data_IF_176880184034
#
_entry.id   IF_176880184034
#
_cell.length_a   1.000
_cell.length_b   1.000
_cell.length_c   1.000
_cell.angle_alpha   90.00
_cell.angle_beta   90.00
_cell.angle_gamma   90.00
#
_symmetry.space_group_name_H-M   'P 1'
#
loop_
_entity.id
_entity.type
_entity.pdbx_description
1 polymer ?
#
# COMPACT_ATOMS: atom_id res chain seq x y z
N UNK A 1 12.16 -0.80 9.64
CA UNK A 1 11.78 -1.38 8.82
C UNK A 1 10.15 -1.13 8.76
N UNK A 2 9.53 -1.48 9.72
CA UNK A 2 8.32 -1.72 10.51
C UNK A 2 7.51 -0.05 10.20
N UNK A 3 8.41 1.08 10.77
CA UNK A 3 7.93 2.32 10.91
C UNK A 3 7.92 3.01 8.98
N UNK A 4 8.42 2.26 8.21
CA UNK A 4 8.59 2.38 6.82
C UNK A 4 7.69 2.00 6.38
N UNK A 5 7.43 0.50 6.56
CA UNK A 5 6.10 0.09 5.86
C UNK A 5 4.23 1.09 6.83
N UNK A 6 4.68 1.34 7.92
CA UNK A 6 3.63 1.78 8.25
C UNK A 6 3.17 3.47 8.19
N UNK A 7 4.25 4.24 7.66
CA UNK A 7 4.31 5.45 6.96
C UNK A 7 3.90 5.11 5.28
N UNK A 8 4.51 4.25 4.82
CA UNK A 8 3.92 3.91 3.54
C UNK A 8 2.09 3.71 3.25
N UNK A 9 1.92 2.45 4.42
CA UNK A 9 0.71 2.14 4.20
C UNK A 9 -0.43 3.79 4.82
N UNK A 10 0.11 4.62 5.84
CA UNK A 10 -0.63 5.72 5.75
C UNK A 10 -0.85 6.77 4.77
N UNK A 11 0.42 6.70 4.01
CA UNK A 11 0.12 7.38 2.56
C UNK A 11 -1.34 7.13 1.46
N UNK A 12 -1.23 5.79 1.77
CA UNK A 12 -2.18 5.13 0.59
C UNK A 12 -3.29 5.57 0.27
N UNK A 13 -4.07 5.96 0.99
CA UNK A 13 -5.58 6.87 1.11
C UNK A 13 -5.18 8.26 0.09
N UNK A 14 -4.41 9.21 0.87
CA UNK A 14 -3.67 10.61 0.22
C UNK A 14 -3.47 10.11 -1.68
N UNK A 15 -2.10 8.96 -1.54
CA UNK A 15 -2.31 8.89 -3.18
C UNK A 15 -3.49 8.10 -4.04
N UNK A 16 -5.10 7.74 -3.71
CA UNK A 16 -5.66 7.44 -4.21
C UNK A 16 -6.61 8.81 -4.82
N UNK A 17 -6.48 9.69 -3.22
CA UNK A 17 -7.07 10.89 -3.42
C UNK A 17 -6.52 11.90 -4.56
N UNK A 18 -5.14 11.88 -4.26
CA UNK A 18 -4.54 12.95 -5.51
C UNK A 18 -4.64 12.15 -7.20
N UNK A 19 -4.71 10.72 -7.14
CA UNK A 19 -5.11 10.35 -8.41
C UNK A 19 -6.88 10.63 -8.86
N UNK A 20 -7.78 10.63 -7.47
CA UNK A 20 -9.44 10.94 -8.09
C UNK A 20 -9.23 12.70 -8.70
N UNK A 21 -7.97 13.61 -7.70
CA UNK A 21 -8.11 15.17 -8.05
C UNK A 21 -7.59 15.21 -9.46
N UNK A 22 -6.62 14.04 -9.95
CA UNK A 22 -5.90 14.11 -11.76
C UNK A 22 -7.29 13.46 -12.01
N UNK A 23 -7.97 13.08 -12.12
CA UNK A 23 -9.11 12.07 -12.76
C UNK A 23 -8.24 11.10 -13.54
N UNK A 24 -7.47 10.45 -13.20
CA UNK A 24 -5.88 9.70 -14.11
C UNK A 24 -6.67 8.23 -13.36
N UNK A 25 -8.18 7.62 -14.28
CA UNK A 25 -8.48 6.11 -12.92
C UNK A 25 -7.56 5.24 -13.57
N UNK A 26 -6.96 5.22 -14.45
CA UNK A 26 -5.78 4.02 -15.11
C UNK A 26 -4.63 4.33 -13.67
N UNK A 27 -4.50 4.84 -13.23
CA UNK A 27 -3.53 5.00 -11.95
C UNK A 27 -3.65 4.89 -11.19
N UNK A 28 -5.23 4.18 -10.68
CA UNK A 28 -5.75 3.58 -9.54
C UNK A 28 -5.35 2.12 -9.12
N UNK A 29 -4.76 1.75 -9.77
CA UNK A 29 -3.94 0.34 -9.17
C UNK A 29 -2.24 0.57 -9.02
N UNK A 30 -1.90 1.18 -8.96
CA UNK A 30 -0.28 1.96 -9.26
C UNK A 30 -0.05 2.02 -7.70
N UNK A 31 -0.92 2.79 -6.69
CA UNK A 31 -0.36 2.62 -5.30
C UNK A 31 -0.29 1.31 -4.79
N UNK A 32 -1.17 0.84 -4.78
CA UNK A 32 -0.98 -0.65 -4.46
C UNK A 32 -0.12 -1.77 -4.95
N UNK A 33 0.02 -1.38 -6.35
CA UNK A 33 1.16 -2.56 -6.92
C UNK A 33 2.70 -1.96 -6.52
N UNK A 34 2.90 -1.08 -6.39
CA UNK A 34 4.14 -0.42 -5.85
C UNK A 34 4.29 -1.07 -4.02
N UNK A 35 3.26 -1.43 -3.12
CA UNK A 35 3.08 -1.51 -2.05
C UNK A 35 3.54 -2.76 -2.07
N UNK A 36 2.53 -3.51 -2.77
CA UNK A 36 2.81 -5.26 -2.89
C UNK A 36 4.34 -5.21 -3.48
N UNK A 37 5.00 -4.82 -4.54
CA UNK A 37 6.33 -4.78 -4.84
C UNK A 37 7.02 -4.87 -3.69
N UNK A 38 6.86 -3.51 -2.74
CA UNK A 38 7.48 -3.06 -1.86
C UNK A 38 8.02 -3.79 -0.77
N UNK A 39 6.22 -4.93 -0.68
CA UNK A 39 6.45 -5.63 0.24
C UNK A 39 7.16 -7.07 0.31
N UNK A 40 6.86 -7.42 -0.68
CA UNK A 40 7.42 -8.67 -2.16
C UNK A 40 8.97 -8.49 -1.73
N UNK A 41 9.52 -7.53 -1.61
CA UNK A 41 11.43 -7.31 -1.67
C UNK A 41 11.86 -7.06 -0.53
N UNK A 42 11.07 -6.47 0.05
CA UNK A 42 11.17 -6.51 1.87
C UNK A 42 11.65 -8.04 2.31
N UNK A 43 9.93 -8.72 1.71
CA UNK A 43 9.94 -10.42 2.55
C UNK A 43 11.23 -10.48 2.10
N UNK A 44 11.62 -10.98 1.19
CA UNK A 44 12.78 -11.85 0.36
C UNK A 44 14.08 -11.27 1.27
N UNK A 45 14.33 -9.97 1.23
CA UNK A 45 15.76 -9.27 1.90
C UNK A 45 15.13 -9.63 3.24
N UNK A 46 14.32 -9.64 3.93
CA UNK A 46 14.57 -10.90 5.77
C UNK A 46 14.99 -12.29 5.50
N UNK A 47 13.98 -12.84 4.48
CA UNK A 47 14.26 -14.07 4.56
C UNK A 47 16.02 -14.58 3.82
N UNK A 48 16.11 -13.71 3.05
CA UNK A 48 18.15 -13.62 2.69
C UNK A 48 18.27 -13.39 4.01
N UNK A 49 17.82 -12.82 5.01
CA UNK A 49 18.89 -12.47 6.03
C UNK A 49 18.88 -13.41 7.20
N UNK A 50 17.13 -14.35 7.06
CA UNK A 50 16.99 -15.31 8.21
C UNK A 50 18.03 -16.35 7.99
N UNK A 51 18.48 -16.83 6.80
CA UNK A 51 18.91 -18.51 6.49
C UNK A 51 20.08 -18.48 7.79
N UNK A 52 20.54 -17.51 8.33
CA UNK A 52 21.48 -17.65 9.97
C UNK A 52 20.95 -17.44 10.94
N UNK A 53 19.20 -17.59 11.16
CA UNK A 53 18.61 -16.74 12.15
C UNK A 53 17.91 -18.43 12.26
N UNK A 54 17.28 -18.17 13.96
CA UNK A 54 16.69 -19.32 14.50
C UNK A 54 15.30 -19.32 13.53
N UNK A 55 14.85 -20.70 13.87
CA UNK A 55 13.12 -20.93 13.14
C UNK A 55 12.44 -20.23 13.23
N UNK A 56 12.44 -19.64 14.70
CA UNK A 56 10.89 -18.67 15.08
C UNK A 56 11.37 -17.68 14.43
N UNK A 57 11.64 -16.84 13.61
CA UNK A 57 12.42 -15.90 13.23
C UNK A 57 11.90 -16.13 11.58
N UNK A 58 11.53 -17.23 10.89
CA UNK A 58 11.14 -17.29 9.61
C UNK A 58 9.24 -17.03 9.90
N UNK A 59 9.11 -18.03 10.93
CA UNK A 59 7.16 -17.85 11.31
C UNK A 59 6.87 -16.30 11.46
N UNK A 60 7.67 -15.22 12.43
CA UNK A 60 7.00 -14.33 12.29
C UNK A 60 7.10 -13.65 11.15
N UNK A 61 8.38 -13.62 10.27
CA UNK A 61 8.20 -13.33 9.34
C UNK A 61 7.29 -13.13 8.35
N UNK A 62 6.64 -14.47 8.27
CA UNK A 62 5.56 -14.88 7.25
C UNK A 62 4.38 -14.13 8.11
N UNK A 63 3.77 -14.17 9.72
CA UNK A 63 3.30 -13.44 10.01
C UNK A 63 2.71 -12.26 9.79
N UNK A 64 4.10 -11.62 9.31
CA UNK A 64 3.94 -10.15 9.00
C UNK A 64 3.38 -9.98 8.17
N UNK A 65 4.15 -10.57 7.11
CA UNK A 65 3.50 -10.59 5.61
C UNK A 65 2.13 -10.54 5.28
N UNK A 66 1.31 -11.36 6.21
CA UNK A 66 -0.11 -11.66 6.31
C UNK A 66 -0.27 -10.36 6.30
N UNK A 67 -0.24 -10.34 7.80
CA UNK A 67 -0.89 -8.66 8.43
C UNK A 67 -0.58 -7.69 7.26
N UNK A 68 0.43 -7.59 6.53
CA UNK A 68 0.69 -5.96 6.11
C UNK A 68 -0.05 -6.39 4.73
N UNK A 69 -0.40 -7.31 3.73
CA UNK A 69 -1.52 -8.00 2.86
C UNK A 69 -2.90 -7.20 3.43
N UNK A 70 -3.22 -7.96 4.64
CA UNK A 70 -4.62 -7.81 4.82
C UNK A 70 -4.50 -6.53 4.71
N UNK A 71 -3.68 -5.28 5.37
CA UNK A 71 -3.80 -3.84 5.56
C UNK A 71 -4.25 -3.59 4.43
N UNK A 72 -3.20 -3.97 3.54
CA UNK A 72 -2.98 -3.83 1.98
C UNK A 72 -4.57 -4.32 1.38
N UNK A 73 -4.78 -4.92 1.32
CA UNK A 73 -6.07 -5.80 0.52
C UNK A 73 -7.07 -4.90 1.09
N UNK A 74 -7.21 -4.36 2.60
CA UNK A 74 -8.33 -3.69 3.13
C UNK A 74 -7.91 -2.17 2.69
N UNK A 75 -7.16 -1.60 2.33
CA UNK A 75 -7.00 -0.32 1.62
C UNK A 75 -6.87 0.19 -0.13
N UNK A 76 -6.70 -1.00 -0.77
CA UNK A 76 -7.59 -1.70 -2.04
C UNK A 76 -8.69 -1.17 -2.53
N UNK A 77 -9.76 -2.48 -1.12
CA UNK A 77 -10.91 -2.68 -1.31
C UNK A 77 -11.75 -0.93 -1.13
N UNK A 78 -11.08 -0.15 -0.37
CA UNK A 78 -11.86 0.82 -0.08
C UNK A 78 -11.43 2.11 -1.13
N UNK A 79 -10.41 1.99 -1.91
CA UNK A 79 -9.52 2.91 -2.59
C UNK A 79 -10.79 3.20 -4.01
N UNK A 80 -11.20 3.04 -4.15
CA UNK A 80 -12.87 3.65 -5.31
C UNK A 80 -13.43 4.66 -4.58
N UNK A 81 -13.70 4.27 -3.17
CA UNK A 81 -14.44 5.27 -2.47
C UNK A 81 -13.05 6.73 -2.21
N UNK A 82 -12.35 6.60 -2.32
CA UNK A 82 -11.10 7.27 -1.74
C UNK A 82 -10.92 8.00 -2.71
N UNK A 83 -10.93 7.43 -4.27
CA UNK A 83 -10.80 8.24 -5.72
C UNK A 83 -11.73 9.32 -5.74
N UNK A 84 -13.17 8.53 -5.70
CA UNK A 84 -14.77 9.43 -5.87
C UNK A 84 -14.55 10.59 -5.05
N UNK A 85 -14.01 10.36 -3.83
CA UNK A 85 -13.83 11.98 -2.98
C UNK A 85 -12.84 13.01 -3.27
N UNK A 86 -11.73 12.43 -4.54
CA UNK A 86 -10.91 12.96 -4.93
C UNK A 86 -11.35 13.66 -6.34
N UNK A 87 -12.28 12.77 -7.28
CA UNK A 87 -12.86 13.73 -7.98
C UNK A 87 -14.27 14.60 -7.95
N UNK A 88 -15.00 14.57 -6.40
CA UNK A 88 -15.85 15.17 -6.08
C UNK A 88 -15.12 16.74 -5.45
N UNK A 89 -13.75 16.78 -4.84
CA UNK A 89 -13.02 17.94 -4.95
C UNK A 89 -12.20 18.37 -6.12
N UNK A 90 -12.20 17.49 -7.05
CA UNK A 90 -11.37 18.20 -8.39
C UNK A 90 -12.90 18.58 -9.37
N UNK A 91 -13.81 18.62 -9.27
CA UNK A 91 -15.28 19.29 -9.38
C UNK A 91 -15.56 20.13 -8.58
N UNK A 92 -15.67 20.36 -7.24
CA UNK A 92 -16.24 21.79 -6.48
C UNK A 92 -15.19 22.76 -6.91
N UNK A 93 -13.48 22.41 -6.92
CA UNK A 93 -12.41 23.68 -7.42
C UNK A 93 -12.15 24.08 -8.73
N UNK A 94 -13.37 23.61 -9.35
CA UNK A 94 -13.60 23.92 -11.14
C UNK A 94 -12.61 23.35 -11.81
N UNK A 95 -12.42 21.68 -11.42
CA UNK A 95 -11.30 21.41 -12.30
C UNK A 95 -12.33 20.56 -13.62
N UNK A 96 -12.05 20.98 -14.82
CA UNK A 96 -12.65 20.62 -15.96
C UNK A 96 -12.59 19.09 -16.46
#
# INVERSE_FOLDING_TARGET
MFHVTRRLNASLPFAYLAIGICQEPWLLPLPALLMLGFLTWRHRHILAQVGTAPIASDGFAKHVMVDDLLRLGGQTLVSPGTYFIGTMISAMLGGF
#
